data_IF_783940709996
#
_entry.id   IF_783940709996
#
_cell.length_a   1.000
_cell.length_b   1.000
_cell.length_c   1.000
_cell.angle_alpha   90.00
_cell.angle_beta   90.00
_cell.angle_gamma   90.00
#
_symmetry.space_group_name_H-M   'P 1'
#
loop_
_entity.id
_entity.type
_entity.pdbx_description
1 polymer ?
#
# COMPACT_ATOMS: atom_id res chain seq x y z
N UNK A 1 57.35 76.03 54.90
CA UNK A 1 57.58 74.47 54.03
C UNK A 1 56.33 74.54 53.62
N UNK A 2 56.49 74.24 52.10
CA UNK A 2 55.34 73.88 51.13
C UNK A 2 55.58 72.47 50.61
N UNK A 3 55.37 71.54 51.45
CA UNK A 3 55.83 69.77 50.80
C UNK A 3 55.03 69.49 49.89
N UNK A 4 55.90 69.96 48.34
CA UNK A 4 54.64 69.52 46.99
C UNK A 4 54.90 67.73 47.31
N UNK A 5 53.82 66.77 46.60
CA UNK A 5 53.70 65.35 46.83
C UNK A 5 53.99 65.20 45.74
N UNK A 6 55.27 64.15 45.61
CA UNK A 6 56.00 63.63 44.43
C UNK A 6 54.66 62.66 43.32
N UNK A 7 54.50 62.53 42.23
CA UNK A 7 53.61 61.51 41.39
C UNK A 7 54.49 60.30 41.70
N UNK A 8 53.80 59.62 41.95
CA UNK A 8 54.38 57.76 41.93
C UNK A 8 53.59 57.77 40.43
N UNK A 9 54.70 57.35 39.39
CA UNK A 9 54.00 56.79 38.35
C UNK A 9 53.70 55.00 38.57
N UNK A 10 52.76 55.15 38.04
CA UNK A 10 52.65 53.28 38.31
C UNK A 10 53.86 52.01 37.34
N UNK A 11 54.08 51.21 38.18
CA UNK A 11 54.59 50.32 37.79
C UNK A 11 54.30 50.03 36.57
N UNK A 12 55.33 49.32 35.52
CA UNK A 12 54.91 48.66 33.98
C UNK A 12 54.33 48.06 34.54
N UNK A 13 53.06 47.76 33.29
CA UNK A 13 52.19 46.57 33.39
C UNK A 13 52.93 45.77 32.59
N UNK A 14 53.69 44.41 33.50
CA UNK A 14 54.09 43.31 32.90
C UNK A 14 52.80 42.41 31.94
N UNK A 15 52.79 42.75 30.54
CA UNK A 15 52.14 41.79 29.84
C UNK A 15 52.17 40.70 29.86
N UNK A 16 51.69 39.62 30.59
CA UNK A 16 51.87 38.11 30.56
C UNK A 16 51.86 37.84 29.13
N UNK A 17 52.32 36.81 28.34
CA UNK A 17 51.98 36.56 27.39
C UNK A 17 51.06 35.74 27.05
N UNK A 18 50.03 36.04 26.53
CA UNK A 18 48.56 35.07 26.85
C UNK A 18 49.05 33.35 26.17
N UNK A 19 49.19 32.77 26.98
CA UNK A 19 49.76 31.38 26.56
C UNK A 19 48.53 31.27 25.78
N UNK A 20 49.23 31.02 24.36
CA UNK A 20 48.78 30.50 23.25
C UNK A 20 48.08 29.08 23.27
N UNK A 21 47.12 28.44 23.75
CA UNK A 21 46.70 27.32 23.70
C UNK A 21 46.84 26.36 22.49
N UNK A 22 47.47 25.42 22.74
CA UNK A 22 48.24 24.06 22.25
C UNK A 22 47.57 24.16 21.29
N UNK A 23 47.80 23.68 20.11
CA UNK A 23 47.42 23.07 18.68
C UNK A 23 46.47 22.05 19.31
N UNK A 24 47.04 20.79 19.73
CA UNK A 24 46.53 19.99 20.17
C UNK A 24 44.50 19.89 20.91
N UNK A 25 44.83 20.96 21.83
CA UNK A 25 43.56 21.61 22.48
C UNK A 25 42.27 21.56 21.66
N UNK A 26 43.26 23.07 20.66
CA UNK A 26 41.96 23.69 19.65
C UNK A 26 41.85 22.57 18.92
N UNK A 27 42.46 21.71 18.17
CA UNK A 27 41.91 20.54 17.47
C UNK A 27 41.10 19.40 17.65
N UNK A 28 41.66 19.33 18.92
CA UNK A 28 40.20 18.30 20.13
C UNK A 28 39.32 19.10 20.16
N UNK A 29 39.24 20.16 20.62
CA UNK A 29 37.80 21.24 20.35
C UNK A 29 37.09 21.13 19.33
N UNK A 30 37.24 21.45 18.08
CA UNK A 30 36.68 21.51 16.97
C UNK A 30 36.50 20.43 15.96
N UNK A 31 37.22 18.94 16.67
CA UNK A 31 36.98 17.85 16.26
C UNK A 31 35.39 17.34 16.83
N UNK A 32 35.15 17.84 18.18
CA UNK A 32 34.83 17.33 19.01
C UNK A 32 33.02 18.12 18.63
N UNK A 33 33.48 19.52 18.37
CA UNK A 33 32.26 20.63 17.79
C UNK A 33 32.01 20.14 16.76
N UNK A 34 32.68 19.92 15.31
CA UNK A 34 32.36 18.75 14.38
C UNK A 34 32.03 17.49 14.17
N UNK A 35 32.68 17.01 15.05
CA UNK A 35 31.15 15.77 15.79
C UNK A 35 30.03 15.34 16.37
N UNK A 36 29.43 16.67 16.90
CA UNK A 36 28.72 17.05 17.38
C UNK A 36 27.67 17.09 16.18
N UNK A 37 28.18 18.23 15.48
CA UNK A 37 27.19 18.68 14.09
C UNK A 37 26.73 17.48 13.33
N UNK A 38 27.91 17.14 13.45
CA UNK A 38 27.95 15.74 12.15
C UNK A 38 27.12 14.67 12.53
N UNK A 39 26.98 14.50 13.83
CA UNK A 39 25.99 13.62 14.66
C UNK A 39 24.20 13.89 14.75
N UNK A 40 24.41 15.46 14.58
CA UNK A 40 22.96 16.43 14.81
C UNK A 40 22.70 15.85 13.17
N UNK A 41 23.22 16.96 12.23
CA UNK A 41 22.58 16.48 10.88
C UNK A 41 22.70 14.80 9.71
N UNK A 42 23.34 13.86 11.17
CA UNK A 42 22.79 12.58 10.20
C UNK A 42 21.78 12.12 11.76
N UNK A 43 21.18 12.57 12.85
CA UNK A 43 20.13 12.40 13.43
C UNK A 43 18.83 12.84 12.57
N UNK A 44 19.09 14.19 11.87
CA UNK A 44 17.94 14.84 11.41
C UNK A 44 17.65 14.59 10.31
N UNK A 45 18.78 13.92 9.74
CA UNK A 45 18.59 13.04 7.96
C UNK A 45 18.15 11.87 8.39
N UNK A 46 18.13 11.08 9.52
CA UNK A 46 18.01 9.92 9.73
C UNK A 46 15.96 10.04 9.82
N UNK A 47 15.76 10.84 10.74
CA UNK A 47 14.48 11.56 11.31
C UNK A 47 13.71 11.51 9.71
N UNK A 48 14.08 12.25 8.50
CA UNK A 48 13.40 13.21 7.60
C UNK A 48 13.63 11.96 6.68
N UNK A 49 14.41 10.87 6.63
CA UNK A 49 14.58 9.62 5.61
C UNK A 49 13.44 8.73 6.42
N UNK A 50 13.09 8.57 7.27
CA UNK A 50 12.42 7.74 8.43
C UNK A 50 10.68 8.25 8.03
N UNK A 51 10.69 9.46 7.95
CA UNK A 51 9.19 10.38 7.51
C UNK A 51 8.72 10.20 6.09
N UNK A 52 10.17 10.02 5.24
CA UNK A 52 9.66 9.85 3.95
C UNK A 52 9.52 8.52 3.56
N UNK A 53 9.59 7.24 4.61
CA UNK A 53 9.68 5.66 4.11
C UNK A 53 8.42 5.32 5.18
N UNK A 54 7.65 6.48 5.85
CA UNK A 54 6.57 6.08 6.55
C UNK A 54 5.67 6.64 5.28
N UNK A 55 5.60 7.65 4.88
CA UNK A 55 5.22 8.30 3.48
C UNK A 55 4.85 7.23 2.58
N UNK A 56 5.65 6.86 2.12
CA UNK A 56 6.00 6.15 0.89
C UNK A 56 5.36 4.19 1.42
N UNK A 57 5.44 4.04 2.47
CA UNK A 57 4.79 3.24 2.99
C UNK A 57 2.97 2.91 2.54
N UNK A 58 2.82 4.14 3.73
CA UNK A 58 1.02 4.71 3.16
C UNK A 58 0.36 4.82 2.54
N UNK A 59 0.98 5.25 1.16
CA UNK A 59 0.71 5.48 -0.21
C UNK A 59 0.28 4.16 -0.54
N UNK A 60 1.95 3.16 -0.85
CA UNK A 60 1.56 1.82 -1.01
C UNK A 60 1.03 1.46 -0.35
N UNK A 61 0.65 1.16 0.54
CA UNK A 61 -0.54 0.61 1.76
C UNK A 61 -1.51 0.88 1.74
N UNK A 62 -2.00 2.07 1.23
CA UNK A 62 -3.27 2.90 1.42
C UNK A 62 -4.38 2.12 1.66
N UNK A 63 -4.66 1.44 0.81
CA UNK A 63 -5.95 0.36 0.70
C UNK A 63 -6.00 -0.42 2.07
N UNK A 64 -4.83 -1.44 1.87
CA UNK A 64 -4.63 -2.29 3.55
C UNK A 64 -5.22 -1.28 4.71
N UNK A 65 -4.35 -0.26 4.37
CA UNK A 65 -4.47 0.77 5.68
C UNK A 65 -6.00 1.02 6.08
N UNK A 66 -6.59 1.25 5.18
CA UNK A 66 -8.04 1.88 5.42
C UNK A 66 -8.70 0.64 5.50
N UNK A 67 -8.34 -0.52 4.59
CA UNK A 67 -9.35 -1.77 5.10
C UNK A 67 -9.28 -2.23 6.52
N UNK A 68 -8.07 -2.17 7.49
CA UNK A 68 -7.86 -2.92 8.92
C UNK A 68 -8.23 -1.61 9.81
N UNK A 69 -7.98 -0.58 8.87
CA UNK A 69 -8.33 0.89 10.07
C UNK A 69 -9.64 1.60 9.30
N UNK A 70 -11.29 1.48 9.83
CA UNK A 70 -11.85 1.87 9.06
C UNK A 70 -12.30 3.64 10.01
N UNK A 71 -12.06 3.83 10.83
CA UNK A 71 -11.88 5.09 11.21
C UNK A 71 -10.57 5.66 10.69
N UNK A 72 -10.08 5.22 10.22
CA UNK A 72 -8.58 6.36 9.27
C UNK A 72 -9.09 6.17 7.82
N UNK A 73 -9.76 5.71 7.38
CA UNK A 73 -10.20 5.60 6.09
C UNK A 73 -10.75 7.53 5.35
N UNK A 74 -11.72 8.49 6.42
CA UNK A 74 -12.03 9.66 5.89
C UNK A 74 -10.39 10.29 5.80
N UNK A 75 -9.49 10.74 6.60
CA UNK A 75 -8.38 11.10 6.58
C UNK A 75 -7.58 10.98 5.68
N UNK A 76 -7.48 9.10 5.54
CA UNK A 76 -6.53 8.77 4.58
C UNK A 76 -7.16 9.25 3.00
N UNK A 77 -8.80 8.93 2.49
CA UNK A 77 -9.12 9.48 1.55
C UNK A 77 -8.96 11.31 1.00
N UNK A 78 -8.96 11.71 2.21
CA UNK A 78 -8.67 13.36 2.34
C UNK A 78 -6.73 13.54 1.66
N UNK A 79 -6.07 12.69 2.60
CA UNK A 79 -4.74 13.27 1.88
C UNK A 79 -5.04 12.46 0.73
N UNK A 80 -5.39 11.22 0.34
CA UNK A 80 -5.19 11.13 -0.93
C UNK A 80 -5.93 12.14 -1.89
N UNK A 81 -6.83 12.84 -1.78
CA UNK A 81 -7.14 13.20 -2.92
C UNK A 81 -6.50 14.99 -3.01
N UNK A 82 -5.85 15.17 -2.08
CA UNK A 82 -4.62 16.55 -2.78
C UNK A 82 -3.22 15.68 -3.69
N UNK A 83 -3.07 14.36 -2.69
CA UNK A 83 -2.20 13.66 -3.65
C UNK A 83 -2.31 13.43 -5.02
N UNK A 84 -3.88 13.01 -5.66
CA UNK A 84 -4.08 11.93 -6.52
C UNK A 84 -4.31 11.24 -6.51
N UNK A 85 -4.23 10.56 -5.63
CA UNK A 85 -4.64 8.78 -5.14
C UNK A 85 -5.64 8.60 -4.96
N UNK A 86 -6.25 7.17 -5.14
CA UNK A 86 -7.40 6.99 -4.75
C UNK A 86 -7.83 5.68 -3.78
N UNK A 87 -8.56 5.65 -2.67
CA UNK A 87 -8.46 4.97 -1.89
C UNK A 87 -9.44 3.54 -1.73
N UNK A 88 -9.37 2.40 -2.40
CA UNK A 88 -10.15 1.61 -2.99
C UNK A 88 -10.05 0.12 -2.10
N UNK A 89 -11.24 -0.31 -2.24
CA UNK A 89 -10.74 -1.94 -1.46
C UNK A 89 -9.59 -2.42 -1.87
N UNK A 90 -9.02 -3.30 -0.61
CA UNK A 90 -8.25 -4.32 -1.01
C UNK A 90 -8.40 -5.31 -2.03
N UNK A 91 -7.54 -5.46 -3.65
CA UNK A 91 -7.50 -6.91 -4.45
C UNK A 91 -6.51 -7.66 -3.74
N UNK A 92 -6.63 -8.65 -2.78
CA UNK A 92 -5.88 -9.73 -3.01
C UNK A 92 -6.33 -10.96 -3.56
N UNK A 93 -5.85 -11.26 -4.07
CA UNK A 93 -6.06 -13.14 -4.64
C UNK A 93 -6.13 -13.91 -3.73
N UNK A 94 -4.97 -13.79 -3.01
CA UNK A 94 -4.78 -15.16 -2.41
C UNK A 94 -6.27 -14.93 -0.79
N UNK A 95 -6.81 -13.89 -1.00
CA UNK A 95 -7.79 -14.21 0.73
C UNK A 95 -9.23 -14.46 -0.27
N UNK A 96 -8.72 -14.88 -1.92
CA UNK A 96 -10.14 -15.39 -2.58
C UNK A 96 -9.76 -16.87 -2.60
N UNK A 97 -11.09 -17.69 -2.41
CA UNK A 97 -10.94 -19.24 -3.14
C UNK A 97 -12.45 -19.57 -3.53
N UNK A 98 -12.19 -19.92 -5.03
CA UNK A 98 -13.09 -20.48 -5.85
C UNK A 98 -13.23 -21.98 -5.55
N UNK A 99 -14.24 -22.48 -5.06
CA UNK A 99 -14.70 -23.55 -4.95
C UNK A 99 -15.10 -24.27 -6.61
N UNK A 100 -15.22 -25.56 -6.36
CA UNK A 100 -16.01 -26.59 -8.14
C UNK A 100 -16.69 -25.83 -8.32
N UNK A 101 -16.81 -25.64 -9.33
CA UNK A 101 -17.84 -25.36 -10.15
C UNK A 101 -18.88 -26.35 -10.74
N UNK A 102 -20.10 -25.95 -11.46
CA UNK A 102 -20.91 -26.94 -12.43
C UNK A 102 -21.05 -26.07 -13.84
N UNK A 103 -20.85 -26.65 -14.83
CA UNK A 103 -21.55 -26.56 -16.32
C UNK A 103 -22.39 -27.18 -16.54
N UNK A 104 -22.95 -26.66 -16.93
CA UNK A 104 -24.84 -27.07 -17.75
C UNK A 104 -24.96 -26.07 -18.73
N UNK A 105 -25.08 -27.20 -19.35
CA UNK A 105 -25.54 -26.99 -20.95
C UNK A 105 -27.60 -26.52 -20.81
N UNK A 106 -27.85 -25.04 -21.54
CA UNK A 106 -28.70 -25.02 -21.36
C UNK A 106 -29.89 -24.98 -22.82
N UNK A 107 -28.91 -25.59 -23.43
CA UNK A 107 -29.21 -26.08 -25.32
C UNK A 107 -29.06 -24.70 -26.16
N UNK A 108 -28.64 -25.07 -27.74
CA UNK A 108 -28.98 -24.29 -28.62
C UNK A 108 -27.45 -23.49 -28.33
N UNK A 109 -26.00 -23.92 -27.91
CA UNK A 109 -25.26 -23.08 -27.82
C UNK A 109 -24.95 -22.19 -26.77
N UNK A 110 -25.77 -22.36 -25.60
CA UNK A 110 -26.20 -21.77 -24.03
C UNK A 110 -25.66 -22.88 -23.04
N UNK A 111 -25.04 -21.87 -22.47
CA UNK A 111 -23.87 -22.88 -21.26
C UNK A 111 -24.18 -21.52 -19.92
N UNK A 112 -24.55 -23.00 -18.55
CA UNK A 112 -24.36 -21.72 -17.31
C UNK A 112 -23.53 -22.36 -16.91
N UNK A 113 -22.64 -21.60 -16.32
CA UNK A 113 -21.33 -22.03 -15.16
C UNK A 113 -21.78 -21.10 -13.72
N UNK A 114 -21.78 -22.29 -12.70
CA UNK A 114 -21.98 -22.43 -11.33
C UNK A 114 -21.07 -22.46 -10.39
N UNK A 115 -20.82 -21.23 -9.50
CA UNK A 115 -19.57 -21.77 -8.34
C UNK A 115 -19.94 -20.76 -7.44
N UNK A 116 -18.65 -21.00 -6.49
CA UNK A 116 -18.80 -20.07 -4.82
C UNK A 116 -17.50 -19.90 -5.05
N UNK A 117 -17.57 -18.13 -4.75
CA UNK A 117 -16.36 -17.73 -4.75
C UNK A 117 -16.52 -17.05 -3.15
N UNK A 118 -15.81 -17.48 -2.37
CA UNK A 118 -15.76 -17.13 -0.68
C UNK A 118 -14.31 -16.10 -0.97
N UNK A 119 -14.62 -15.32 -0.03
CA UNK A 119 -13.50 -13.87 0.75
C UNK A 119 -12.86 -15.03 2.27
N UNK A 120 -11.68 -15.72 2.08
CA UNK A 120 -11.11 -16.40 3.66
C UNK A 120 -10.55 -14.96 3.89
N UNK A 121 -10.58 -13.64 3.67
CA UNK A 121 -9.76 -12.73 4.45
C UNK A 121 -10.36 -12.47 5.23
N UNK A 122 -10.42 -11.58 6.22
CA UNK A 122 -10.51 -10.72 7.53
C UNK A 122 -11.35 -9.10 6.61
N UNK A 123 -11.13 -8.82 6.05
CA UNK A 123 -11.60 -7.57 5.37
C UNK A 123 -11.91 -7.34 3.81
N UNK A 124 -12.85 -6.43 3.47
CA UNK A 124 -13.35 -7.03 2.44
C UNK A 124 -12.50 -6.87 1.37
N UNK A 125 -12.84 -7.46 0.56
CA UNK A 125 -12.32 -7.32 -0.53
C UNK A 125 -13.17 -6.86 -2.28
N UNK A 126 -12.16 -6.56 -3.08
CA UNK A 126 -12.54 -4.95 -4.37
C UNK A 126 -13.00 -7.03 -5.02
N UNK A 127 -14.09 -6.97 -6.04
CA UNK A 127 -14.99 -7.76 -7.37
C UNK A 127 -13.85 -8.04 -8.00
N UNK A 128 -13.33 -9.44 -8.03
CA UNK A 128 -12.43 -10.40 -9.07
C UNK A 128 -13.05 -10.36 -10.17
N UNK A 129 -12.11 -10.22 -11.82
CA UNK A 129 -12.08 -10.80 -12.50
C UNK A 129 -12.15 -12.27 -12.56
N UNK A 130 -13.03 -12.47 -13.42
CA UNK A 130 -13.26 -14.26 -13.67
C UNK A 130 -13.35 -14.76 -14.88
N UNK A 131 -11.89 -15.33 -15.27
CA UNK A 131 -11.32 -16.06 -16.12
C UNK A 131 -11.78 -17.52 -16.53
N UNK A 132 -12.49 -17.67 -17.40
CA UNK A 132 -13.74 -19.53 -17.91
C UNK A 132 -12.25 -19.53 -19.25
N UNK A 133 -11.80 -20.89 -18.69
CA UNK A 133 -11.45 -21.22 -19.76
C UNK A 133 -12.51 -23.17 -20.12
N UNK A 134 -12.78 -22.93 -21.36
CA UNK A 134 -13.54 -24.27 -21.82
C UNK A 134 -12.30 -25.35 -22.07
N UNK A 135 -12.23 -26.42 -21.92
CA UNK A 135 -11.46 -27.73 -22.70
C UNK A 135 -11.91 -28.72 -23.24
N UNK A 136 -11.61 -29.16 -23.86
CA UNK A 136 -11.94 -30.21 -24.55
C UNK A 136 -11.37 -32.07 -23.73
N UNK A 137 -11.95 -32.89 -24.45
CA UNK A 137 -11.64 -34.33 -23.31
C UNK A 137 -9.91 -34.97 -23.42
N UNK A 138 -9.19 -33.89 -24.13
CA UNK A 138 -7.75 -34.05 -23.64
C UNK A 138 -7.12 -32.80 -22.99
N UNK A 139 -8.00 -32.36 -22.22
CA UNK A 139 -7.90 -30.78 -21.38
C UNK A 139 -7.17 -30.06 -22.40
N UNK A 140 -7.51 -29.31 -23.51
CA UNK A 140 -6.67 -28.76 -24.26
C UNK A 140 -8.37 -27.40 -24.32
N UNK A 141 -7.19 -26.00 -24.03
CA UNK A 141 -8.40 -25.35 -24.06
C UNK A 141 -8.98 -24.85 -25.49
N UNK A 142 -9.73 -24.91 -25.50
CA UNK A 142 -10.59 -24.39 -26.48
C UNK A 142 -11.06 -22.60 -26.86
N UNK A 143 -11.86 -22.50 -25.45
CA UNK A 143 -12.00 -20.56 -25.57
C UNK A 143 -12.06 -20.63 -24.47
N UNK A 144 -11.51 -19.49 -24.12
CA UNK A 144 -11.10 -18.60 -22.92
C UNK A 144 -12.13 -17.02 -23.07
N UNK A 145 -12.47 -16.89 -21.98
CA UNK A 145 -13.43 -15.61 -21.60
C UNK A 145 -13.39 -15.25 -20.59
N UNK A 146 -13.33 -13.87 -20.42
CA UNK A 146 -13.17 -12.83 -18.85
C UNK A 146 -14.51 -12.33 -18.81
N UNK A 147 -15.24 -12.64 -17.85
CA UNK A 147 -16.31 -11.60 -16.93
C UNK A 147 -15.92 -11.16 -15.52
N UNK A 148 -15.79 -9.57 -16.18
CA UNK A 148 -15.68 -8.70 -15.43
C UNK A 148 -17.09 -8.54 -14.17
N UNK A 149 -16.94 -8.34 -13.35
CA UNK A 149 -17.59 -8.10 -11.31
C UNK A 149 -19.22 -7.27 -12.33
N UNK A 150 -18.94 -6.71 -13.10
CA UNK A 150 -20.36 -6.24 -13.68
C UNK A 150 -21.68 -7.15 -14.63
N UNK A 151 -20.82 -8.30 -15.05
CA UNK A 151 -21.16 -9.31 -15.61
C UNK A 151 -21.80 -10.55 -15.56
N UNK A 152 -21.18 -10.64 -13.52
CA UNK A 152 -22.05 -11.46 -12.85
C UNK A 152 -22.36 -10.91 -11.22
N UNK A 153 -22.66 -9.82 -11.24
CA UNK A 153 -22.69 -9.21 -10.27
C UNK A 153 -24.80 -8.98 -10.17
N UNK A 154 -24.60 -8.77 -11.71
CA UNK A 154 -26.21 -8.76 -12.26
C UNK A 154 -27.51 -9.94 -12.37
N UNK A 155 -26.40 -11.20 -12.52
CA UNK A 155 -27.10 -12.49 -12.08
C UNK A 155 -27.57 -12.90 -10.52
N UNK A 156 -26.86 -11.94 -9.29
CA UNK A 156 -26.89 -12.48 -8.13
C UNK A 156 -28.21 -11.65 -7.00
N UNK A 157 -28.43 -11.82 -6.05
CA UNK A 157 -28.82 -10.93 -4.89
C UNK A 157 -28.62 -9.72 -4.76
N UNK A 158 -27.95 -8.98 -5.60
CA UNK A 158 -26.98 -7.63 -5.13
C UNK A 158 -27.45 -6.88 -6.06
N UNK A 159 -27.52 -5.69 -5.90
CA UNK A 159 -27.90 -4.59 -7.01
C UNK A 159 -26.74 -3.84 -7.51
N UNK A 160 -26.46 -4.31 -8.58
CA UNK A 160 -24.97 -4.78 -9.40
C UNK A 160 -23.96 -3.53 -8.92
N UNK A 161 -24.43 -2.83 -9.29
CA UNK A 161 -23.40 -0.81 -8.91
C UNK A 161 -22.92 -0.55 -7.53
N UNK A 162 -24.40 -0.66 -6.40
CA UNK A 162 -23.92 -0.73 -5.54
C UNK A 162 -23.03 -1.51 -4.40
N UNK A 163 -23.44 -3.09 -5.09
CA UNK A 163 -22.70 -4.04 -4.31
C UNK A 163 -21.28 -4.30 -5.17
N UNK A 164 -20.83 -3.45 -6.24
CA UNK A 164 -19.56 -3.25 -6.52
C UNK A 164 -19.11 -2.22 -5.93
N UNK A 165 -19.23 -1.40 -5.26
CA UNK A 165 -18.62 -0.53 -4.60
C UNK A 165 -18.10 -1.05 -2.73
N UNK A 166 -19.51 -1.83 -2.56
CA UNK A 166 -18.96 -2.28 -1.38
C UNK A 166 -18.25 -3.63 -1.45
N UNK A 167 -17.81 -4.33 -2.81
CA UNK A 167 -16.73 -5.46 -2.12
C UNK A 167 -17.39 -6.94 -1.58
N UNK A 168 -16.27 -8.03 -1.90
CA UNK A 168 -17.36 -9.17 -1.36
C UNK A 168 -17.05 -9.10 0.25
N UNK A 169 -17.45 -8.86 0.97
CA UNK A 169 -17.42 -8.81 2.14
C UNK A 169 -16.65 -10.14 3.49
N UNK A 170 -15.90 -9.23 4.26
CA UNK A 170 -15.38 -10.70 4.77
C UNK A 170 -15.45 -12.37 5.80
N UNK A 171 -15.09 -12.99 5.78
CA UNK A 171 -15.74 -14.83 5.36
C UNK A 171 -17.00 -15.08 5.20
N UNK A 172 -17.38 -14.02 3.58
CA UNK A 172 -18.68 -14.36 2.98
C UNK A 172 -18.43 -15.11 2.06
N UNK A 173 -19.44 -16.33 1.43
CA UNK A 173 -19.37 -17.10 0.32
C UNK A 173 -20.42 -16.35 -0.60
N UNK A 174 -20.30 -16.18 -2.03
CA UNK A 174 -20.78 -15.72 -2.53
C UNK A 174 -20.89 -16.76 -4.11
N UNK A 175 -22.61 -16.86 -4.22
CA UNK A 175 -22.70 -18.12 -5.77
C UNK A 175 -22.39 -17.10 -6.45
N UNK A 176 -21.83 -17.33 -8.07
CA UNK A 176 -21.90 -16.59 -8.80
C UNK A 176 -21.98 -17.90 -10.15
N UNK A 177 -23.16 -16.79 -11.02
CA UNK A 177 -23.40 -17.81 -12.34
C UNK A 177 -23.47 -17.27 -13.34
N UNK A 178 -22.42 -17.77 -14.58
CA UNK A 178 -22.04 -17.26 -15.31
C UNK A 178 -22.67 -17.89 -16.64
N UNK A 179 -23.39 -16.71 -17.43
CA UNK A 179 -24.35 -17.30 -18.79
C UNK A 179 -23.43 -16.87 -19.81
N UNK A 180 -23.42 -17.80 -20.76
CA UNK A 180 -22.57 -17.86 -21.99
C UNK A 180 -22.92 -18.18 -23.10
N UNK A 181 -22.58 -18.02 -24.01
CA UNK A 181 -22.95 -18.83 -25.69
C UNK A 181 -21.94 -18.94 -26.42
N UNK A 182 -21.54 -20.28 -26.34
CA UNK A 182 -20.50 -20.35 -27.67
C UNK A 182 -21.36 -21.62 -28.65
N UNK A 183 -20.97 -21.33 -29.99
CA UNK A 183 -21.42 -21.46 -31.10
C UNK A 183 -20.41 -22.74 -31.43
N UNK A 184 -20.33 -23.98 -32.24
CA UNK A 184 -20.10 -24.93 -32.47
C UNK A 184 -19.11 -26.00 -31.79
N UNK A 185 -19.54 -25.96 -30.42
CA UNK A 185 -18.49 -26.48 -29.16
C UNK A 185 -19.27 -26.83 -28.53
N UNK A 186 -18.57 -28.23 -28.07
CA UNK A 186 -19.20 -29.36 -27.07
C UNK A 186 -17.78 -29.38 -26.16
N UNK A 187 -17.77 -28.11 -25.22
CA UNK A 187 -16.60 -28.56 -24.06
C UNK A 187 -16.93 -29.86 -23.11
N UNK A 188 -16.04 -30.63 -22.90
CA UNK A 188 -16.15 -31.80 -21.74
C UNK A 188 -15.55 -31.37 -20.43
N UNK A 189 -14.85 -30.05 -20.55
CA UNK A 189 -14.33 -29.75 -19.19
C UNK A 189 -14.46 -28.21 -18.88
N UNK A 190 -13.31 -27.88 -18.04
CA UNK A 190 -13.26 -26.33 -17.64
C UNK A 190 -11.81 -25.77 -16.92
N UNK A 191 -11.94 -24.89 -16.48
CA UNK A 191 -10.71 -24.37 -15.84
C UNK A 191 -11.30 -22.75 -15.65
N UNK A 192 -11.11 -22.65 -14.09
CA UNK A 192 -11.71 -21.25 -13.53
C UNK A 192 -10.59 -20.55 -12.79
N UNK A 193 -10.37 -19.11 -13.15
CA UNK A 193 -8.75 -18.48 -12.46
C UNK A 193 -9.56 -16.97 -11.93
N UNK A 194 -9.24 -16.96 -10.67
CA UNK A 194 -9.53 -15.23 -10.17
C UNK A 194 -8.61 -14.47 -10.38
N UNK A 195 -8.38 -13.29 -10.98
CA UNK A 195 -7.41 -11.91 -11.03
C UNK A 195 -7.81 -10.66 -11.03
N UNK A 196 -7.20 -9.75 -10.83
CA UNK A 196 -7.30 -8.24 -10.76
C UNK A 196 -6.32 -7.74 -11.79
N UNK A 197 -7.53 -6.64 -12.94
CA UNK A 197 -6.45 -6.04 -13.81
C UNK A 197 -5.48 -5.31 -13.95
#
# INVERSE_FOLDING_TARGET
SRLTPTRIDAPPKIRVPEREEPEFVRRGRQQEQSGRTRKIAMLAGAIVLLLILVAQGAITFRNALAAHFPAAKPALASSCAVLGCRVELPAQVDNLVIDTGELTTLGGGAYAFTTQLRNQGAVPQAWPSLELSLTDANDKPLVRRVFAPRDYLKSGSSPGAAAAATGLAPRVEQAITLHFRVDDLQPSGYHIAVFYP
#
